data_IF_326520257682
#
_entry.id   IF_326520257682
#
_cell.length_a   1.000
_cell.length_b   1.000
_cell.length_c   1.000
_cell.angle_alpha   90.00
_cell.angle_beta   90.00
_cell.angle_gamma   90.00
#
_symmetry.space_group_name_H-M   'P 1'
#
loop_
_entity.id
_entity.type
_entity.pdbx_description
1 polymer ?
#
# COMPACT_ATOMS: atom_id res chain seq x y z
N UNK A 1 0.36 -10.50 -34.79
CA UNK A 1 -0.80 -9.73 -34.17
C UNK A 1 -1.95 -10.34 -34.22
N UNK A 2 -2.22 -11.26 -35.10
CA UNK A 2 -3.23 -12.44 -35.37
C UNK A 2 -2.26 -13.44 -34.87
N UNK A 3 -2.99 -14.31 -34.35
CA UNK A 3 -2.22 -15.74 -33.48
C UNK A 3 -2.34 -17.12 -35.33
N UNK A 4 -1.14 -16.57 -35.52
CA UNK A 4 -1.06 -18.00 -36.68
C UNK A 4 -1.23 -19.23 -35.76
N UNK A 5 -2.54 -20.32 -36.68
CA UNK A 5 -2.93 -21.33 -36.31
C UNK A 5 -3.96 -21.25 -35.39
N UNK A 6 -4.81 -20.34 -35.12
CA UNK A 6 -6.15 -20.46 -34.48
C UNK A 6 -7.41 -20.05 -35.18
N UNK A 7 -8.73 -20.45 -35.46
CA UNK A 7 -9.00 -20.01 -36.28
C UNK A 7 -9.60 -18.67 -36.36
N UNK A 8 -10.02 -18.00 -38.10
CA UNK A 8 -10.84 -16.52 -37.63
C UNK A 8 -11.79 -16.55 -38.29
N UNK A 9 -12.68 -16.27 -37.39
CA UNK A 9 -14.11 -16.90 -37.76
C UNK A 9 -14.64 -15.39 -38.65
N UNK A 10 -15.45 -15.43 -39.32
CA UNK A 10 -16.00 -15.20 -39.95
C UNK A 10 -17.38 -14.33 -39.79
N UNK A 11 -17.82 -15.82 -39.42
CA UNK A 11 -19.28 -15.67 -38.82
C UNK A 11 -19.87 -14.62 -37.40
N UNK A 12 -19.78 -13.33 -38.05
CA UNK A 12 -20.05 -12.21 -36.84
C UNK A 12 -21.64 -12.60 -36.55
N UNK A 13 -21.81 -12.74 -35.53
CA UNK A 13 -23.72 -12.85 -34.98
C UNK A 13 -24.12 -11.69 -34.25
N UNK A 14 -23.05 -10.66 -34.01
CA UNK A 14 -23.41 -9.20 -33.09
C UNK A 14 -23.75 -8.45 -34.23
N UNK A 15 -24.13 -8.20 -35.35
CA UNK A 15 -24.48 -7.07 -36.06
C UNK A 15 -23.46 -6.27 -36.53
N UNK A 16 -23.59 -5.35 -36.71
CA UNK A 16 -22.79 -3.67 -37.04
C UNK A 16 -22.24 -3.57 -35.55
N UNK A 17 -21.22 -2.56 -35.65
CA UNK A 17 -20.42 -2.23 -34.44
C UNK A 17 -20.77 -1.02 -34.69
N UNK A 18 -21.83 -0.59 -33.74
CA UNK A 18 -22.52 0.80 -33.12
C UNK A 18 -21.76 1.12 -32.04
N UNK A 19 -20.92 2.38 -32.08
CA UNK A 19 -20.00 2.26 -30.62
C UNK A 19 -21.71 3.63 -29.91
N UNK A 20 -21.65 2.74 -28.53
CA UNK A 20 -22.80 3.58 -27.32
C UNK A 20 -22.46 4.32 -26.70
N UNK A 21 -21.20 4.01 -26.38
CA UNK A 21 -20.32 4.91 -26.13
C UNK A 21 -18.62 5.47 -25.91
N UNK A 22 -18.29 6.77 -26.54
CA UNK A 22 -17.17 6.73 -26.89
C UNK A 22 -16.40 7.37 -26.20
N UNK A 23 -15.42 6.43 -25.14
CA UNK A 23 -14.55 6.89 -24.31
C UNK A 23 -13.47 7.84 -24.52
N UNK A 24 -12.60 7.43 -25.68
CA UNK A 24 -11.69 8.05 -26.35
C UNK A 24 -11.88 7.90 -28.09
N UNK A 25 -11.69 9.53 -28.39
CA UNK A 25 -11.37 9.60 -29.83
C UNK A 25 -10.24 10.27 -30.52
N UNK A 26 -9.46 9.78 -31.12
CA UNK A 26 -8.21 10.00 -31.92
C UNK A 26 -8.37 9.31 -33.86
N UNK A 27 -8.65 10.37 -34.31
CA UNK A 27 -8.56 10.64 -35.91
C UNK A 27 -9.92 8.92 -35.97
N UNK A 28 -11.27 9.01 -35.03
CA UNK A 28 -12.01 7.96 -34.85
C UNK A 28 -12.13 6.99 -33.82
N UNK A 29 -13.08 6.35 -33.62
CA UNK A 29 -12.79 6.14 -31.89
C UNK A 29 -12.66 4.96 -31.26
N UNK A 30 -11.25 5.55 -30.89
CA UNK A 30 -10.23 4.47 -30.73
C UNK A 30 -10.69 3.85 -29.26
N UNK A 31 -11.52 4.31 -28.48
CA UNK A 31 -11.89 3.51 -27.33
C UNK A 31 -13.24 3.77 -27.39
N UNK A 32 -14.00 2.64 -27.16
CA UNK A 32 -15.56 2.64 -27.04
C UNK A 32 -16.45 1.55 -26.33
N UNK A 33 -17.45 1.75 -25.90
CA UNK A 33 -18.35 0.29 -25.78
C UNK A 33 -19.47 0.20 -26.82
N UNK A 34 -19.25 -1.43 -26.96
CA UNK A 34 -20.71 -1.51 -27.87
C UNK A 34 -21.61 -2.81 -27.16
N UNK A 35 -23.17 -2.48 -27.10
CA UNK A 35 -23.28 -3.93 -27.07
C UNK A 35 -23.53 -4.76 -27.71
N UNK A 36 -23.37 -5.63 -27.93
CA UNK A 36 -23.45 -7.30 -28.56
C UNK A 36 -24.29 -8.10 -27.91
N UNK A 37 -25.67 -8.16 -28.62
CA UNK A 37 -26.82 -8.81 -27.59
C UNK A 37 -26.91 -8.41 -26.16
N UNK A 38 -26.82 -9.31 -25.16
CA UNK A 38 -27.19 -8.97 -24.08
C UNK A 38 -26.13 -8.06 -22.94
N UNK A 39 -24.66 -8.26 -23.43
CA UNK A 39 -23.71 -7.74 -22.86
C UNK A 39 -23.20 -6.57 -23.68
N UNK A 40 -22.21 -6.01 -22.45
CA UNK A 40 -21.41 -4.40 -22.85
C UNK A 40 -20.05 -4.99 -23.24
N UNK A 41 -19.20 -4.57 -24.16
CA UNK A 41 -18.05 -4.99 -24.68
C UNK A 41 -17.26 -3.72 -24.78
N UNK A 42 -15.95 -3.33 -24.29
CA UNK A 42 -15.20 -2.48 -24.10
C UNK A 42 -13.95 -2.99 -25.97
N UNK A 43 -14.14 -2.10 -26.59
CA UNK A 43 -13.21 -1.78 -27.86
C UNK A 43 -12.28 -1.13 -27.38
N UNK A 44 -11.29 -1.44 -27.52
CA UNK A 44 -9.67 -0.87 -27.78
C UNK A 44 -9.08 -1.17 -28.81
N UNK A 45 -8.53 -0.04 -30.07
CA UNK A 45 -7.66 -0.19 -31.23
C UNK A 45 -6.31 -0.48 -30.74
N UNK A 46 -5.71 -1.39 -31.42
CA UNK A 46 -4.80 -2.17 -31.21
C UNK A 46 -3.56 -1.84 -32.40
N UNK A 47 -4.20 -2.02 -33.49
CA UNK A 47 -3.86 -0.98 -34.92
C UNK A 47 -4.76 -0.72 -35.67
N UNK A 48 -4.04 0.11 -36.88
CA UNK A 48 -4.95 0.22 -38.23
C UNK A 48 -4.31 -0.38 -39.31
N UNK A 49 -5.03 -0.51 -40.39
CA UNK A 49 -4.76 -1.46 -41.69
C UNK A 49 -5.64 -1.14 -43.30
N UNK A 50 -4.93 -1.55 -43.88
CA UNK A 50 -5.40 -1.09 -45.35
C UNK A 50 -7.00 -1.09 -45.27
N UNK A 51 -7.77 -1.95 -45.12
CA UNK A 51 -8.92 -2.10 -45.08
C UNK A 51 -10.15 -1.89 -43.60
N UNK A 52 -9.50 -1.55 -42.84
CA UNK A 52 -10.02 -1.15 -41.48
C UNK A 52 -8.98 -0.98 -40.54
N UNK A 53 -9.74 -1.19 -39.45
CA UNK A 53 -9.04 -1.25 -37.94
C UNK A 53 -9.12 -2.54 -36.72
N UNK A 54 -8.33 -2.80 -36.20
CA UNK A 54 -8.42 -4.06 -35.53
C UNK A 54 -8.24 -3.61 -34.38
N UNK A 55 -9.42 -3.98 -33.00
CA UNK A 55 -9.95 -4.06 -31.91
C UNK A 55 -9.83 -5.13 -30.63
N UNK A 56 -9.40 -5.20 -29.76
CA UNK A 56 -9.19 -5.94 -28.66
C UNK A 56 -10.78 -5.60 -28.04
N UNK A 57 -11.29 -6.48 -27.85
CA UNK A 57 -12.94 -6.12 -27.33
C UNK A 57 -12.74 -7.39 -26.19
N UNK A 58 -13.21 -6.33 -24.74
CA UNK A 58 -13.65 -7.90 -23.97
C UNK A 58 -14.83 -7.26 -23.36
N UNK A 59 -15.69 -8.34 -22.52
CA UNK A 59 -16.63 -7.89 -21.77
C UNK A 59 -16.28 -6.87 -20.83
N UNK A 60 -17.36 -5.72 -20.17
CA UNK A 60 -17.11 -4.79 -19.54
C UNK A 60 -18.50 -4.47 -18.66
N UNK A 61 -18.60 -4.31 -17.27
CA UNK A 61 -19.32 -4.50 -16.53
C UNK A 61 -19.93 -2.69 -15.98
N UNK A 62 -20.59 -2.63 -15.51
CA UNK A 62 -21.31 -1.15 -15.41
C UNK A 62 -20.51 -0.49 -14.68
N UNK A 63 -19.59 -0.93 -13.50
CA UNK A 63 -19.46 -0.71 -12.45
C UNK A 63 -17.48 -0.32 -12.68
N UNK A 64 -16.93 -1.11 -13.64
CA UNK A 64 -16.28 -1.27 -14.15
C UNK A 64 -16.02 0.01 -15.65
N UNK A 65 -16.80 0.12 -16.47
CA UNK A 65 -16.83 1.34 -16.94
C UNK A 65 -16.77 2.66 -16.22
N UNK A 66 -17.64 2.31 -15.33
CA UNK A 66 -18.07 3.62 -14.37
C UNK A 66 -16.61 3.87 -14.02
N UNK A 67 -15.57 3.18 -13.03
CA UNK A 67 -14.54 3.45 -12.81
C UNK A 67 -13.33 3.92 -13.67
N UNK A 68 -13.42 2.98 -14.64
CA UNK A 68 -12.26 3.62 -15.97
C UNK A 68 -12.53 5.23 -16.25
N UNK A 69 -14.00 5.41 -16.66
CA UNK A 69 -14.93 6.73 -16.77
C UNK A 69 -14.38 7.91 -16.05
N UNK A 70 -14.73 7.67 -14.67
CA UNK A 70 -14.23 8.19 -13.30
C UNK A 70 -12.32 8.43 -13.34
N UNK A 71 -12.07 7.61 -14.04
CA UNK A 71 -10.30 7.84 -13.80
C UNK A 71 -9.73 6.79 -12.63
N UNK A 72 -10.60 5.73 -12.13
CA UNK A 72 -10.20 5.54 -11.23
C UNK A 72 -9.56 3.98 -11.34
N UNK A 73 -9.92 3.15 -12.59
CA UNK A 73 -9.27 1.99 -13.25
C UNK A 73 -8.09 2.53 -14.52
N UNK A 74 -7.71 1.83 -14.71
CA UNK A 74 -6.47 1.67 -15.88
C UNK A 74 -7.31 0.55 -16.90
N UNK A 75 -6.99 1.35 -18.28
CA UNK A 75 -7.53 0.33 -19.20
C UNK A 75 -7.06 -1.02 -19.66
N UNK A 76 -5.83 -1.16 -18.86
CA UNK A 76 -5.56 -2.61 -18.93
C UNK A 76 -6.69 -3.31 -17.69
N UNK A 77 -6.92 -2.39 -16.57
CA UNK A 77 -7.76 -3.48 -15.75
C UNK A 77 -9.01 -3.52 -16.23
N UNK A 78 -9.46 -2.66 -16.67
CA UNK A 78 -10.92 -2.60 -17.14
C UNK A 78 -11.41 -4.07 -18.57
N UNK A 79 -10.14 -4.52 -19.14
CA UNK A 79 -9.45 -5.42 -19.81
C UNK A 79 -9.48 -6.48 -19.31
N UNK A 80 -9.18 -6.79 -18.30
CA UNK A 80 -8.20 -8.05 -17.76
C UNK A 80 -9.35 -9.42 -17.05
N UNK A 81 -10.40 -9.32 -18.23
CA UNK A 81 -11.39 -10.34 -18.17
C UNK A 81 -10.43 -11.74 -18.72
N UNK A 82 -10.68 -13.12 -18.47
CA UNK A 82 -10.39 -13.74 -18.88
C UNK A 82 -10.58 -14.04 -20.73
N UNK A 83 -11.64 -13.16 -20.96
CA UNK A 83 -12.19 -14.08 -22.25
C UNK A 83 -12.05 -12.83 -23.20
N UNK A 84 -11.60 -12.68 -24.43
CA UNK A 84 -11.20 -11.82 -25.35
C UNK A 84 -11.15 -12.08 -27.07
N UNK A 85 -10.89 -10.72 -27.22
CA UNK A 85 -11.28 -11.44 -28.81
C UNK A 85 -10.48 -9.90 -30.04
N UNK A 86 -9.62 -10.18 -30.74
CA UNK A 86 -9.58 -9.42 -31.19
C UNK A 86 -10.57 -9.47 -33.09
N UNK A 87 -11.11 -8.14 -33.12
CA UNK A 87 -11.83 -7.81 -34.42
C UNK A 87 -11.27 -7.27 -35.36
N UNK A 88 -11.25 -7.38 -36.47
CA UNK A 88 -10.80 -6.29 -37.82
C UNK A 88 -12.57 -5.57 -38.52
N UNK A 89 -12.35 -4.91 -38.14
CA UNK A 89 -13.58 -3.79 -38.36
C UNK A 89 -13.38 -3.11 -39.44
N UNK A 90 -14.56 -3.13 -40.53
CA UNK A 90 -14.00 -2.11 -41.56
C UNK A 90 -14.37 -0.95 -41.46
N UNK A 91 -14.72 0.20 -42.35
CA UNK A 91 -14.56 1.73 -42.32
C UNK A 91 -15.97 1.85 -42.53
N UNK A 92 -16.89 0.91 -42.61
CA UNK A 92 -18.30 1.26 -42.15
C UNK A 92 -18.76 0.19 -41.20
N UNK A 93 -17.96 -0.18 -40.25
CA UNK A 93 -18.16 -0.70 -39.07
C UNK A 93 -18.56 -1.99 -38.85
N UNK A 94 -18.45 -2.97 -40.07
CA UNK A 94 -18.58 -4.40 -40.09
C UNK A 94 -17.52 -5.58 -39.35
N UNK A 95 -17.67 -6.29 -38.82
CA UNK A 95 -16.90 -6.81 -38.13
C UNK A 95 -16.65 -7.83 -39.36
N UNK A 96 -15.43 -8.01 -40.10
CA UNK A 96 -14.37 -8.66 -41.03
C UNK A 96 -14.39 -10.28 -40.56
N UNK A 97 -13.49 -10.31 -39.69
CA UNK A 97 -13.45 -11.25 -39.20
C UNK A 97 -13.27 -11.31 -37.91
N UNK A 98 -12.62 -11.88 -36.78
CA UNK A 98 -12.43 -12.28 -35.20
C UNK A 98 -11.81 -13.12 -34.72
N UNK A 99 -11.19 -13.33 -34.27
CA UNK A 99 -10.43 -14.21 -33.11
C UNK A 99 -10.05 -14.29 -32.11
N UNK A 100 -10.34 -14.88 -31.09
CA UNK A 100 -10.22 -15.16 -29.35
C UNK A 100 -9.08 -15.16 -29.38
N UNK A 101 -8.59 -14.73 -28.39
CA UNK A 101 -7.20 -14.30 -27.32
C UNK A 101 -7.04 -15.18 -26.00
N UNK A 102 -5.65 -15.47 -26.10
CA UNK A 102 -5.38 -16.16 -24.20
C UNK A 102 -5.43 -15.07 -23.51
N UNK A 103 -5.50 -14.57 -22.44
CA UNK A 103 -5.01 -13.97 -21.42
C UNK A 103 -3.77 -13.58 -21.43
N UNK A 104 -2.71 -14.21 -21.50
CA UNK A 104 -1.12 -14.13 -21.61
C UNK A 104 -1.12 -13.56 -22.97
N UNK A 105 -1.58 -13.43 -24.09
CA UNK A 105 -1.27 -13.12 -25.29
C UNK A 105 -1.51 -11.36 -25.59
N UNK A 106 -3.29 -11.30 -25.74
CA UNK A 106 -3.46 -10.12 -25.35
C UNK A 106 -3.11 -8.92 -24.36
N UNK A 107 -2.80 -9.43 -23.33
CA UNK A 107 -2.29 -8.67 -22.05
C UNK A 107 -0.77 -7.85 -22.63
N UNK A 108 0.01 -8.31 -23.57
CA UNK A 108 1.01 -7.40 -24.19
C UNK A 108 -0.14 -6.35 -25.54
N UNK A 109 -0.87 -6.16 -26.02
CA UNK A 109 -1.53 -5.38 -26.76
C UNK A 109 -2.49 -4.20 -26.07
N UNK A 110 -2.20 -4.67 -24.76
CA UNK A 110 -3.24 -3.92 -23.13
C UNK A 110 -1.58 -2.36 -23.11
N UNK A 111 -1.86 -1.34 -22.68
CA UNK A 111 -0.92 -0.32 -22.15
C UNK A 111 -0.58 -0.63 -20.81
N UNK A 112 0.66 -0.06 -20.46
CA UNK A 112 1.51 -0.82 -19.32
C UNK A 112 0.43 -0.41 -18.01
N UNK A 113 0.49 -1.30 -17.05
CA UNK A 113 -0.30 -1.03 -15.87
C UNK A 113 -0.38 0.32 -15.00
N UNK A 114 -1.44 0.71 -14.93
CA UNK A 114 -1.64 1.92 -13.81
C UNK A 114 -1.94 2.99 -15.02
N UNK A 115 -1.94 2.91 -15.83
CA UNK A 115 -2.42 3.88 -17.42
C UNK A 115 -3.92 4.20 -17.26
N UNK A 116 -4.40 5.60 -17.09
CA UNK A 116 -5.31 5.86 -17.04
C UNK A 116 -5.66 6.36 -18.45
N UNK A 117 -7.21 6.66 -18.53
CA UNK A 117 -7.96 6.75 -19.93
C UNK A 117 -7.20 8.13 -20.39
N UNK A 118 -7.14 8.87 -19.73
CA UNK A 118 -6.72 10.24 -19.66
C UNK A 118 -5.18 10.52 -18.69
N UNK A 119 -4.42 11.24 -19.21
CA UNK A 119 -3.60 11.83 -18.41
C UNK A 119 -3.46 12.17 -17.52
N UNK A 120 -4.72 13.38 -17.07
CA UNK A 120 -5.06 14.28 -16.30
C UNK A 120 -5.39 13.24 -14.66
N UNK A 121 -5.44 12.00 -15.23
CA UNK A 121 -5.99 11.33 -13.79
C UNK A 121 -4.86 10.73 -13.34
N UNK A 122 -3.63 10.61 -14.04
CA UNK A 122 -2.39 10.46 -12.92
C UNK A 122 -2.12 8.67 -13.37
N UNK A 123 -1.45 8.08 -12.38
CA UNK A 123 -1.64 6.61 -11.54
C UNK A 123 -3.07 5.85 -11.40
N UNK A 124 -3.35 5.37 -11.85
CA UNK A 124 -4.47 4.41 -11.62
C UNK A 124 -4.53 2.87 -11.07
N UNK A 125 -6.19 2.68 -10.51
CA UNK A 125 -5.31 1.15 -10.17
C UNK A 125 -6.43 0.10 -11.50
N UNK A 126 -5.35 -1.02 -10.89
CA UNK A 126 -5.49 -2.40 -12.32
C UNK A 126 -6.88 -3.33 -11.69
N UNK A 127 -7.34 -3.13 -10.65
CA UNK A 127 -8.05 -4.24 -10.63
C UNK A 127 -9.86 -2.89 -9.99
N UNK A 128 -10.91 -3.72 -10.28
CA UNK A 128 -11.77 -2.72 -9.16
C UNK A 128 -11.55 -2.96 -7.46
N UNK A 129 -11.13 -4.39 -7.37
CA UNK A 129 -10.68 -4.08 -6.00
C UNK A 129 -9.59 -2.98 -5.00
N UNK A 130 -8.23 -3.30 -6.67
CA UNK A 130 -7.82 -1.87 -5.81
C UNK A 130 -8.42 -0.67 -5.65
N UNK A 131 -9.45 -0.19 -6.95
CA UNK A 131 -10.08 0.83 -6.95
C UNK A 131 -11.02 1.03 -5.52
N UNK A 132 -11.23 0.24 -5.05
CA UNK A 132 -12.72 0.62 -4.50
C UNK A 132 -12.38 0.62 -2.90
N UNK A 133 -11.18 -0.50 -2.61
CA UNK A 133 -10.34 -0.33 -1.35
C UNK A 133 -10.02 0.62 -0.53
N UNK A 134 -10.55 0.58 1.15
CA UNK A 134 -9.76 1.84 1.73
C UNK A 134 -8.57 2.17 1.58
N UNK A 135 -7.66 0.64 1.68
CA UNK A 135 -6.42 0.91 1.54
C UNK A 135 -5.93 -0.43 0.56
N UNK A 136 -4.88 -0.53 0.07
CA UNK A 136 -4.65 -1.72 -1.18
C UNK A 136 -3.19 -1.94 -1.11
N UNK A 137 -2.45 -3.00 -0.93
CA UNK A 137 -1.05 -2.98 -1.20
C UNK A 137 -1.15 -4.20 -2.60
N UNK A 138 -0.22 -3.77 -3.84
CA UNK A 138 -0.08 -4.70 -5.00
C UNK A 138 1.45 -5.11 -4.70
N UNK A 139 1.71 -5.63 -4.39
CA UNK A 139 3.16 -6.29 -4.66
C UNK A 139 3.30 -6.68 -6.45
N UNK A 140 4.50 -6.79 -7.03
CA UNK A 140 5.20 -7.03 -8.04
C UNK A 140 6.51 -7.96 -8.17
N UNK A 141 6.24 -9.05 -8.64
CA UNK A 141 7.53 -9.87 -8.33
C UNK A 141 7.74 -10.59 -9.09
N UNK A 142 8.89 -11.29 -9.53
CA UNK A 142 8.96 -12.28 -10.34
C UNK A 142 8.56 -13.31 -10.06
N UNK A 143 8.51 -13.98 -8.87
CA UNK A 143 8.07 -15.10 -8.23
C UNK A 143 6.73 -15.19 -7.62
N UNK A 144 5.74 -14.29 -8.19
CA UNK A 144 4.56 -14.15 -7.83
C UNK A 144 3.77 -14.43 -9.09
N UNK A 145 3.31 -15.59 -9.54
CA UNK A 145 2.26 -15.72 -10.63
C UNK A 145 1.32 -15.72 -10.48
N UNK A 146 0.26 -15.54 -11.40
CA UNK A 146 -1.10 -15.63 -11.84
C UNK A 146 -1.88 -17.26 -10.71
N UNK A 147 -0.70 -17.71 -11.50
CA UNK A 147 -1.08 -19.15 -10.98
C UNK A 147 -0.38 -19.63 -9.57
N UNK A 148 0.45 -19.21 -8.73
CA UNK A 148 1.28 -19.47 -8.30
C UNK A 148 2.22 -18.69 -7.08
N UNK A 149 2.19 -18.87 -6.03
CA UNK A 149 3.14 -18.14 -5.10
C UNK A 149 3.64 -19.04 -4.29
N UNK A 150 5.23 -18.79 -3.75
CA UNK A 150 5.87 -19.65 -2.44
C UNK A 150 4.86 -19.43 -1.19
N UNK A 151 4.39 -20.06 -0.29
CA UNK A 151 3.37 -19.73 1.06
C UNK A 151 4.77 -18.81 1.74
N UNK A 152 5.90 -19.28 1.69
CA UNK A 152 6.74 -18.34 2.95
C UNK A 152 6.66 -16.60 2.11
N UNK A 153 6.51 -16.89 1.12
CA UNK A 153 6.51 -15.52 0.56
C UNK A 153 4.95 -14.90 0.47
N UNK A 154 4.24 -14.89 0.78
CA UNK A 154 2.43 -15.11 0.99
C UNK A 154 2.69 -14.60 2.12
N UNK A 155 2.78 -15.47 3.02
CA UNK A 155 3.13 -15.17 4.65
C UNK A 155 3.73 -13.87 5.27
N UNK A 156 5.07 -13.98 4.67
CA UNK A 156 5.53 -12.74 4.90
C UNK A 156 5.04 -11.40 4.63
N UNK A 157 4.35 -11.60 3.14
CA UNK A 157 3.80 -10.01 2.80
C UNK A 157 2.38 -9.91 3.51
N UNK A 158 1.67 -11.23 3.71
CA UNK A 158 0.71 -10.96 4.89
C UNK A 158 0.95 -10.30 6.39
N UNK A 159 1.86 -11.04 6.99
CA UNK A 159 2.37 -10.38 8.42
C UNK A 159 2.98 -8.73 8.18
N UNK A 160 3.71 -9.09 7.13
CA UNK A 160 4.08 -7.00 6.89
C UNK A 160 3.39 -6.21 6.70
N UNK A 161 2.06 -6.78 5.60
CA UNK A 161 0.71 -5.74 5.67
C UNK A 161 0.06 -5.54 6.93
N UNK A 162 -0.33 -6.81 7.65
CA UNK A 162 -0.64 -6.56 8.60
C UNK A 162 -0.31 -5.19 9.76
N UNK A 163 1.38 -5.59 10.12
CA UNK A 163 1.94 -4.63 10.82
C UNK A 163 1.57 -3.25 10.10
N UNK A 164 1.68 -3.09 8.93
CA UNK A 164 1.95 -1.70 8.35
C UNK A 164 0.15 -0.84 8.64
N UNK A 165 -0.93 -1.81 8.26
CA UNK A 165 -2.30 -1.66 8.49
C UNK A 165 -2.80 -1.27 9.71
N UNK A 166 -1.95 -1.89 10.98
CA UNK A 166 -2.22 -1.69 12.19
C UNK A 166 -1.48 -0.34 12.44
N UNK A 167 -0.41 -0.35 11.97
CA UNK A 167 0.59 1.04 12.49
C UNK A 167 -0.31 2.45 11.82
N UNK A 168 -0.86 2.17 10.74
CA UNK A 168 -1.25 3.50 9.67
C UNK A 168 -2.91 3.82 10.48
N UNK A 169 -4.00 2.03 10.39
CA UNK A 169 -4.87 2.95 10.75
C UNK A 169 -5.45 2.43 12.14
N UNK A 170 -4.68 2.18 13.10
CA UNK A 170 -5.38 1.81 14.46
C UNK A 170 -5.20 2.78 15.41
N UNK A 171 -6.61 3.32 15.74
CA UNK A 171 -6.86 4.53 16.56
C UNK A 171 -6.32 4.55 17.49
N UNK A 172 -5.28 5.64 18.19
CA UNK A 172 -4.65 5.96 18.91
C UNK A 172 -5.36 5.63 20.22
N UNK A 173 -6.69 5.33 20.56
CA UNK A 173 -7.27 5.11 21.94
C UNK A 173 -7.48 3.76 21.58
N UNK A 174 -6.99 3.31 20.97
CA UNK A 174 -6.94 1.45 20.96
C UNK A 174 -5.35 0.80 20.60
N UNK A 175 -4.89 1.53 20.55
CA UNK A 175 -2.90 1.24 20.40
C UNK A 175 -2.53 0.58 21.68
N UNK A 176 -3.01 0.95 22.83
CA UNK A 176 -2.41 0.72 24.17
C UNK A 176 -3.12 -0.29 24.72
N UNK A 177 -1.99 -1.52 25.21
CA UNK A 177 -2.21 -2.42 25.85
C UNK A 177 -3.11 -3.78 24.98
N UNK A 178 -3.89 -4.18 25.46
CA UNK A 178 -4.82 -5.51 24.81
C UNK A 178 -5.94 -4.97 23.99
N UNK A 179 -5.99 -3.31 23.91
CA UNK A 179 -7.32 -2.74 23.18
C UNK A 179 -7.26 -2.85 21.46
N UNK A 180 -5.69 -3.41 20.91
CA UNK A 180 -5.58 -3.67 19.82
C UNK A 180 -6.52 -4.72 19.02
N UNK A 181 -7.00 -5.36 19.97
CA UNK A 181 -7.86 -6.70 19.18
C UNK A 181 -8.96 -6.32 19.13
N UNK A 182 -9.81 -5.50 19.18
CA UNK A 182 -10.78 -5.07 18.83
C UNK A 182 -10.75 -4.16 17.68
N UNK A 183 -9.65 -3.71 17.01
CA UNK A 183 -9.38 -3.41 15.44
C UNK A 183 -8.83 -4.59 14.52
N UNK A 184 -10.02 -4.93 13.92
CA UNK A 184 -9.66 -6.27 12.53
C UNK A 184 -10.29 -5.80 11.85
N UNK A 185 -9.10 -5.25 10.33
CA UNK A 185 -9.94 -4.75 9.48
C UNK A 185 -10.54 -5.58 8.56
N UNK A 186 -11.33 -5.76 7.71
CA UNK A 186 -11.78 -6.18 6.69
C UNK A 186 -10.75 -6.78 5.13
N UNK A 187 -10.76 -7.60 5.10
CA UNK A 187 -9.22 -8.03 3.65
C UNK A 187 -10.62 -8.57 2.49
N UNK A 188 -10.70 -8.25 1.06
CA UNK A 188 -11.17 -9.30 0.36
C UNK A 188 -10.44 -9.99 -0.17
N UNK A 189 -10.89 -10.72 -1.06
CA UNK A 189 -10.38 -11.94 -1.75
C UNK A 189 -8.63 -11.81 -1.80
N UNK A 190 -8.35 -12.32 -1.52
CA UNK A 190 -6.38 -12.26 -2.62
C UNK A 190 -6.28 -12.65 -4.03
N UNK A 191 -5.93 -11.89 -5.18
CA UNK A 191 -5.39 -11.67 -6.03
C UNK A 191 -4.17 -12.21 -6.25
N UNK A 192 -4.17 -13.42 -7.40
CA UNK A 192 -2.69 -13.44 -7.83
C UNK A 192 -1.86 -13.14 -9.16
N UNK A 193 -2.75 -12.35 -9.72
CA UNK A 193 -1.85 -11.60 -10.83
C UNK A 193 -1.00 -10.56 -10.80
N UNK A 194 -0.19 -10.71 -9.48
CA UNK A 194 0.28 -9.77 -8.83
C UNK A 194 -0.10 -10.24 -7.24
N UNK A 195 0.16 -9.97 -5.98
CA UNK A 195 -0.35 -10.35 -4.96
C UNK A 195 -0.84 -8.97 -4.27
N UNK A 196 -2.27 -8.87 -4.56
CA UNK A 196 -3.32 -7.80 -4.16
C UNK A 196 -3.91 -8.11 -2.67
N UNK A 197 -3.30 -7.08 -2.23
CA UNK A 197 -3.93 -7.38 -0.37
C UNK A 197 -4.65 -6.25 -0.40
N UNK A 198 -6.18 -6.17 -0.52
CA UNK A 198 -7.45 -5.14 -0.63
C UNK A 198 -7.91 -4.98 0.94
N UNK A 199 -7.86 -3.81 1.80
CA UNK A 199 -8.16 -3.68 2.96
C UNK A 199 -9.79 -3.04 2.88
N UNK A 200 -11.26 -3.60 2.72
CA UNK A 200 -12.25 -2.75 2.27
C UNK A 200 -12.57 -1.89 3.16
N UNK A 201 -12.14 -2.17 4.44
CA UNK A 201 -13.05 -0.96 5.84
C UNK A 201 -12.37 -1.54 7.19
N UNK A 202 -12.05 -0.45 7.74
CA UNK A 202 -12.03 -0.39 9.03
C UNK A 202 -12.97 -1.54 10.07
N UNK A 203 -12.95 -2.14 10.69
CA UNK A 203 -14.29 -2.96 11.23
C UNK A 203 -13.42 -3.26 13.06
N UNK A 204 -14.56 -2.68 13.85
CA UNK A 204 -14.14 -2.89 14.81
C UNK A 204 -15.20 -4.00 15.56
N UNK A 205 -14.76 -4.72 16.63
CA UNK A 205 -15.88 -5.72 17.47
C UNK A 205 -16.22 -4.64 18.44
N UNK A 206 -17.81 -4.33 18.58
CA UNK A 206 -18.84 -3.75 19.38
C UNK A 206 -18.78 -4.42 20.32
N UNK A 207 -19.22 -5.67 20.29
CA UNK A 207 -19.53 -6.46 21.66
C UNK A 207 -18.22 -6.37 22.53
N UNK A 208 -17.08 -6.58 22.37
CA UNK A 208 -15.62 -6.60 23.13
C UNK A 208 -15.60 -4.89 23.61
N UNK A 209 -15.60 -3.91 22.72
CA UNK A 209 -15.55 -2.57 23.46
C UNK A 209 -16.51 -2.43 24.27
N UNK A 210 -17.97 -2.53 24.19
CA UNK A 210 -19.28 -2.36 24.78
C UNK A 210 -18.96 -3.10 26.86
N UNK A 211 -18.00 -4.24 26.39
CA UNK A 211 -17.82 -5.01 27.31
C UNK A 211 -16.59 -4.69 28.78
N UNK A 212 -15.62 -3.73 28.39
CA UNK A 212 -14.44 -3.83 28.55
C UNK A 212 -15.07 -2.10 29.35
N UNK A 213 -15.08 -1.73 30.48
CA UNK A 213 -14.89 -0.30 31.03
C UNK A 213 -14.02 0.83 30.74
N UNK A 214 -13.08 0.48 29.96
CA UNK A 214 -11.93 1.09 29.49
C UNK A 214 -12.54 1.57 27.90
N UNK A 215 -12.59 1.07 27.48
CA UNK A 215 -13.27 1.22 25.77
C UNK A 215 -15.20 1.18 25.72
N UNK A 216 -16.07 1.55 26.93
CA UNK A 216 -17.37 1.40 26.61
C UNK A 216 -17.87 3.00 26.47
N UNK A 217 -16.73 3.88 26.52
CA UNK A 217 -17.54 5.20 25.71
C UNK A 217 -17.22 5.41 24.35
N UNK A 218 -16.30 4.37 23.53
CA UNK A 218 -16.03 4.59 22.26
C UNK A 218 -16.83 4.18 21.44
N UNK A 219 -17.52 4.72 20.62
CA UNK A 219 -18.33 4.23 19.71
C UNK A 219 -17.97 3.61 18.20
N UNK A 220 -17.96 2.96 17.03
CA UNK A 220 -17.40 2.23 16.03
C UNK A 220 -17.03 3.38 15.21
N UNK A 221 -18.08 3.99 15.40
CA UNK A 221 -18.58 5.54 14.21
C UNK A 221 -17.19 6.81 14.36
N UNK A 222 -17.18 7.01 15.69
CA UNK A 222 -15.64 7.54 15.86
C UNK A 222 -14.12 7.27 15.96
N UNK A 223 -14.23 5.82 15.81
CA UNK A 223 -13.11 5.12 15.57
C UNK A 223 -13.03 4.65 14.59
N UNK A 224 -14.19 5.06 13.29
CA UNK A 224 -13.82 4.62 12.21
C UNK A 224 -13.29 6.30 11.51
N UNK A 225 -13.68 7.29 12.23
CA UNK A 225 -13.66 8.15 11.87
C UNK A 225 -11.87 8.53 12.31
N UNK A 226 -11.81 8.71 12.79
CA UNK A 226 -10.22 8.44 13.43
C UNK A 226 -9.20 7.61 12.58
N UNK A 227 -9.47 6.43 12.42
CA UNK A 227 -8.72 5.58 11.09
C UNK A 227 -8.77 6.51 10.09
N UNK A 228 -9.53 6.99 9.51
CA UNK A 228 -9.69 8.24 8.23
C UNK A 228 -8.62 8.69 8.32
N UNK A 229 -8.76 9.93 9.25
CA UNK A 229 -7.55 10.94 9.77
C UNK A 229 -6.07 10.60 9.78
N UNK A 230 -5.69 8.97 10.48
CA UNK A 230 -4.75 8.40 10.53
C UNK A 230 -4.66 8.02 9.27
N UNK A 231 -4.95 7.42 8.25
CA UNK A 231 -5.36 6.76 7.17
C UNK A 231 -4.61 8.21 5.98
N UNK A 232 -5.30 9.04 6.23
CA UNK A 232 -4.92 10.54 5.12
C UNK A 232 -3.60 11.32 5.97
N UNK A 233 -3.58 11.34 7.10
CA UNK A 233 -2.30 11.64 7.66
C UNK A 233 -0.95 10.53 7.16
N UNK A 234 -1.27 9.40 7.11
CA UNK A 234 -0.32 8.55 6.49
C UNK A 234 0.03 8.51 5.05
N UNK A 235 -1.11 8.55 4.32
CA UNK A 235 -0.74 9.06 3.14
C UNK A 235 -0.17 10.09 2.52
N UNK A 236 -0.55 11.32 3.36
CA UNK A 236 0.25 12.73 3.07
C UNK A 236 1.62 12.56 3.04
N UNK A 237 2.18 11.47 4.33
CA UNK A 237 3.51 11.74 4.82
C UNK A 237 4.92 10.67 3.88
N UNK A 238 3.63 9.70 3.48
CA UNK A 238 4.43 8.62 2.44
C UNK A 238 4.65 9.03 1.19
N UNK A 239 3.42 9.84 0.97
CA UNK A 239 3.96 10.49 -0.58
C UNK A 239 4.82 11.39 -0.90
N UNK A 240 5.25 12.28 0.52
CA UNK A 240 6.38 13.19 0.83
C UNK A 240 7.37 12.33 0.94
N UNK A 241 7.58 11.82 1.55
CA UNK A 241 8.73 10.71 1.94
C UNK A 241 9.38 9.78 0.11
N UNK A 242 8.25 9.39 -0.09
CA UNK A 242 8.89 8.29 -1.65
C UNK A 242 8.93 9.41 -2.24
N UNK A 243 8.30 10.73 -2.41
CA UNK A 243 9.16 11.60 -3.52
C UNK A 243 10.07 12.13 -2.82
N UNK A 244 10.32 12.74 -2.14
CA UNK A 244 12.05 12.80 -1.92
C UNK A 244 12.94 11.49 -1.82
N UNK A 245 12.34 10.46 -1.48
CA UNK A 245 13.28 9.70 -2.08
C UNK A 245 13.82 9.11 -3.57
N UNK A 246 12.54 9.59 -4.07
CA UNK A 246 12.91 9.35 -5.73
C UNK A 246 13.82 10.43 -6.23
N UNK A 247 12.87 11.60 -6.21
CA UNK A 247 13.89 12.51 -6.67
C UNK A 247 15.47 13.09 -6.03
N UNK A 248 15.59 12.98 -4.79
CA UNK A 248 16.99 12.79 -4.00
C UNK A 248 17.19 11.49 -2.88
N UNK A 249 18.37 11.75 -2.24
CA UNK A 249 18.44 11.35 -1.18
C UNK A 249 18.03 12.04 -0.09
N UNK A 250 17.29 10.91 0.83
CA UNK A 250 17.11 11.46 2.09
C UNK A 250 18.10 11.90 3.01
N UNK A 251 18.08 13.32 3.24
CA UNK A 251 19.49 13.98 4.10
C UNK A 251 18.70 13.17 5.79
N UNK A 252 19.55 12.89 6.98
CA UNK A 252 19.38 13.13 7.99
C UNK A 252 18.23 13.23 8.89
N UNK A 253 17.82 14.61 8.35
CA UNK A 253 17.03 15.46 8.90
C UNK A 253 15.62 15.30 8.13
N UNK A 254 15.30 15.03 6.86
CA UNK A 254 14.63 14.87 6.40
C UNK A 254 13.90 13.20 7.14
N UNK A 255 15.04 12.49 6.78
CA UNK A 255 14.78 10.75 7.34
C UNK A 255 14.50 10.95 8.80
N UNK A 256 14.77 11.77 10.12
CA UNK A 256 13.87 11.85 11.10
C UNK A 256 12.81 12.53 11.12
N UNK A 257 12.47 13.34 10.20
CA UNK A 257 11.70 14.23 10.44
C UNK A 257 10.31 13.26 9.76
N UNK A 258 10.68 12.50 9.26
CA UNK A 258 9.90 11.16 8.32
C UNK A 258 9.89 9.85 9.31
N UNK A 259 10.56 9.98 10.32
CA UNK A 259 10.89 8.32 10.84
C UNK A 259 9.93 7.64 11.14
N UNK A 260 8.56 8.53 11.27
CA UNK A 260 7.39 6.96 11.87
C UNK A 260 6.90 6.46 10.71
N UNK A 261 6.11 7.01 9.38
CA UNK A 261 6.05 6.29 7.76
C UNK A 261 7.63 5.54 7.62
N UNK A 262 8.81 5.61 7.58
CA UNK A 262 9.78 4.97 7.35
C UNK A 262 10.16 3.39 8.32
N UNK A 263 9.57 4.08 9.53
CA UNK A 263 9.64 2.85 10.76
C UNK A 263 8.50 1.76 9.95
N UNK A 264 7.58 1.95 9.30
CA UNK A 264 5.99 1.32 8.92
C UNK A 264 6.40 1.11 7.71
N UNK A 265 6.80 1.60 6.64
CA UNK A 265 7.01 1.15 5.69
C UNK A 265 8.12 -0.57 4.83
N UNK A 266 9.00 0.16 5.75
CA UNK A 266 10.38 -0.47 5.20
C UNK A 266 10.30 -2.00 5.43
N UNK A 267 9.96 -2.48 5.89
CA UNK A 267 9.44 -4.19 6.01
C UNK A 267 8.75 -4.57 4.63
N UNK A 268 8.04 -3.87 3.78
CA UNK A 268 7.25 -4.06 2.90
C UNK A 268 7.90 -3.28 1.46
N UNK A 269 8.63 -2.48 1.21
CA UNK A 269 9.43 -2.15 0.11
C UNK A 269 10.08 -2.76 -0.81
N UNK A 270 10.37 -3.14 -1.96
CA UNK A 270 10.92 -3.42 -2.71
C UNK A 270 12.15 -2.99 -2.58
N UNK A 271 13.40 -4.12 -2.34
CA UNK A 271 15.22 -3.69 -2.45
C UNK A 271 16.15 -4.60 -3.44
N UNK A 272 16.50 -3.61 -3.69
CA UNK A 272 18.33 -4.83 -4.09
C UNK A 272 18.28 -5.87 -3.00
N UNK A 273 17.71 -6.43 -2.13
CA UNK A 273 17.84 -7.29 -1.37
C UNK A 273 16.99 -8.26 -1.42
N UNK A 274 15.72 -8.01 -2.07
CA UNK A 274 14.34 -9.02 -2.11
C UNK A 274 13.78 -9.10 -3.71
N UNK A 275 13.17 -10.05 -3.68
CA UNK A 275 12.30 -10.45 -5.10
C UNK A 275 11.42 -9.22 -5.56
N UNK A 276 10.71 -8.59 -4.38
CA UNK A 276 9.60 -7.51 -5.26
C UNK A 276 10.73 -6.50 -6.20
N UNK A 277 10.10 -6.21 -7.41
CA UNK A 277 10.30 -5.14 -8.38
C UNK A 277 9.51 -3.76 -7.41
N UNK A 278 8.19 -4.17 -7.56
CA UNK A 278 7.13 -2.82 -7.13
C UNK A 278 6.22 -2.93 -6.18
N UNK A 279 6.24 -2.21 -5.69
CA UNK A 279 5.06 -1.64 -4.14
C UNK A 279 4.25 -0.38 -4.77
N UNK A 280 3.19 -0.87 -4.97
CA UNK A 280 1.76 0.23 -5.14
C UNK A 280 1.22 0.42 -3.80
N UNK A 281 0.62 1.56 -2.91
CA UNK A 281 0.34 1.53 -2.13
C UNK A 281 -0.86 2.37 -2.56
N UNK A 282 -2.35 1.86 -2.46
CA UNK A 282 -3.46 2.74 -2.95
C UNK A 282 -4.69 3.13 -1.69
N UNK A 283 -5.13 4.05 -1.42
CA UNK A 283 -5.82 4.56 -0.69
C UNK A 283 -6.94 5.38 -1.10
N UNK A 284 -8.57 5.01 -0.56
CA UNK A 284 -9.53 5.75 -0.77
C UNK A 284 -9.35 7.36 -0.04
N UNK A 285 -9.64 8.20 -1.26
CA UNK A 285 -9.73 9.77 -1.19
C UNK A 285 -11.34 10.28 -1.23
N UNK A 286 -11.58 11.26 -0.92
CA UNK A 286 -12.87 12.03 -1.60
C UNK A 286 -12.72 12.58 -2.96
N UNK A 287 -11.49 11.82 -3.47
CA UNK A 287 -11.60 12.03 -4.88
C UNK A 287 -11.29 11.21 -5.95
N UNK A 288 -11.97 10.10 -5.34
CA UNK A 288 -11.25 8.69 -6.05
C UNK A 288 -9.86 8.18 -5.22
N UNK A 289 -9.32 6.69 -5.86
CA UNK A 289 -8.05 6.16 -5.35
C UNK A 289 -6.92 7.02 -5.70
N UNK A 290 -5.77 7.30 -4.52
CA UNK A 290 -4.75 7.78 -4.73
C UNK A 290 -3.53 6.54 -4.53
N UNK A 291 -2.69 6.67 -5.40
CA UNK A 291 -1.74 5.36 -5.75
C UNK A 291 -0.11 5.57 -5.49
N UNK A 292 0.45 5.10 -4.46
CA UNK A 292 2.05 5.30 -3.99
C UNK A 292 2.80 4.01 -4.62
N UNK A 293 3.61 4.47 -5.55
CA UNK A 293 4.60 3.74 -6.28
C UNK A 293 5.51 3.90 -5.37
N UNK A 294 6.54 2.70 -5.16
CA UNK A 294 7.75 2.29 -4.80
C UNK A 294 8.47 1.26 -5.72
N UNK A 295 9.57 1.54 -6.05
CA UNK A 295 10.45 0.62 -6.91
C UNK A 295 11.40 0.47 -6.41
N UNK A 296 12.90 -0.63 -6.81
CA UNK A 296 13.49 -1.01 -5.74
C UNK A 296 14.55 0.02 -5.87
N UNK A 297 14.74 0.74 -6.39
CA UNK A 297 15.86 1.77 -6.63
C UNK A 297 15.04 3.28 -5.16
N UNK A 298 13.78 3.20 -5.13
CA UNK A 298 13.12 4.19 -4.38
C UNK A 298 13.51 3.79 -2.54
N UNK A 299 13.01 2.15 -3.02
CA UNK A 299 12.97 1.33 -1.77
C UNK A 299 14.14 1.09 -0.96
N UNK A 300 15.43 0.94 -1.54
CA UNK A 300 16.59 1.02 -1.61
C UNK A 300 16.97 2.23 -0.16
N UNK A 301 16.21 3.43 -1.44
CA UNK A 301 16.65 4.97 -0.70
C UNK A 301 16.18 4.96 0.50
N UNK A 302 15.15 4.50 1.11
CA UNK A 302 13.71 4.34 2.43
C UNK A 302 14.76 3.43 3.38
N UNK A 303 15.19 2.49 2.88
CA UNK A 303 15.68 1.45 4.14
C UNK A 303 17.01 2.39 4.55
N UNK A 304 18.29 2.74 3.68
CA UNK A 304 19.02 3.99 3.62
C UNK A 304 18.78 4.71 4.92
N UNK A 305 17.66 5.33 4.42
CA UNK A 305 17.07 6.47 4.99
C UNK A 305 16.98 5.79 6.61
N UNK A 306 16.25 4.79 6.55
CA UNK A 306 15.86 4.63 7.94
C UNK A 306 17.15 4.03 9.10
N UNK A 307 18.02 3.48 8.02
CA UNK A 307 19.01 2.70 8.68
C UNK A 307 20.03 3.68 9.27
N UNK A 308 20.42 5.39 8.59
CA UNK A 308 20.71 6.06 8.82
C UNK A 308 20.42 7.15 10.18
N UNK A 309 19.20 6.80 10.33
CA UNK A 309 18.25 7.24 11.68
C UNK A 309 18.50 6.39 12.97
N UNK A 310 18.59 4.44 12.78
CA UNK A 310 19.17 3.86 13.40
C UNK A 310 20.16 4.23 14.80
N UNK A 311 19.70 4.68 15.45
CA UNK A 311 20.41 5.26 16.70
C UNK A 311 21.61 4.16 17.18
N UNK A 312 23.07 4.91 17.36
CA UNK A 312 23.92 3.76 17.43
C UNK A 312 23.58 3.46 18.62
N UNK A 313 24.40 2.09 19.10
CA UNK A 313 24.26 1.50 20.48
C UNK A 313 25.31 2.11 21.19
N UNK A 314 25.09 3.21 22.08
CA UNK A 314 25.88 3.82 23.06
C UNK A 314 25.50 3.06 24.48
N UNK A 315 27.01 3.89 25.29
CA UNK A 315 26.42 3.65 27.02
C UNK A 315 26.44 5.20 26.96
N UNK A 316 25.64 4.92 28.37
CA UNK A 316 25.37 6.86 28.92
C UNK A 316 25.54 5.85 30.57
N UNK A 317 26.29 6.93 31.63
CA UNK A 317 26.45 6.68 32.32
C UNK A 317 26.28 8.07 33.13
N UNK A 318 25.19 7.91 34.18
CA UNK A 318 24.70 9.02 34.67
C UNK A 318 23.72 8.86 35.40
N UNK A 319 22.74 9.65 37.06
CA UNK A 319 22.33 9.39 37.49
C UNK A 319 20.80 9.75 37.16
N UNK A 320 19.68 9.23 37.77
CA UNK A 320 18.58 9.36 37.67
C UNK A 320 17.93 10.82 38.09
N UNK A 321 17.28 11.68 37.38
CA UNK A 321 17.12 12.63 37.62
C UNK A 321 15.25 13.14 38.02
N UNK A 322 14.70 12.48 37.35
CA UNK A 322 12.89 12.18 37.15
C UNK A 322 12.51 11.02 36.91
N UNK A 323 11.66 10.56 37.53
CA UNK A 323 11.11 9.02 36.53
C UNK A 323 9.41 9.62 36.82
N UNK A 324 9.02 8.79 35.07
CA UNK A 324 7.81 8.97 35.16
C UNK A 324 6.79 7.86 34.59
N UNK A 325 6.12 7.03 36.08
CA UNK A 325 5.25 5.79 36.10
C UNK A 325 4.10 5.93 34.84
N UNK A 326 3.70 6.66 34.46
CA UNK A 326 2.78 6.62 33.35
C UNK A 326 3.06 6.32 32.43
N UNK A 327 4.24 7.06 31.69
CA UNK A 327 5.21 6.66 30.59
C UNK A 327 5.85 5.38 30.67
N UNK A 328 6.49 5.09 32.00
CA UNK A 328 7.19 3.67 32.04
C UNK A 328 8.61 3.90 31.95
N UNK A 329 9.32 5.70 31.78
CA UNK A 329 9.89 6.09 31.69
C UNK A 329 10.81 7.06 32.62
N UNK A 330 12.48 7.60 32.18
CA UNK A 330 13.08 8.24 33.19
C UNK A 330 13.99 8.85 32.55
N UNK A 331 14.60 9.75 33.36
CA UNK A 331 15.84 10.84 32.80
C UNK A 331 16.97 10.76 33.69
N UNK A 332 18.08 10.46 32.90
CA UNK A 332 19.51 10.72 33.49
C UNK A 332 20.00 11.63 32.83
N UNK A 333 20.76 12.57 34.19
CA UNK A 333 21.90 13.21 33.63
C UNK A 333 22.88 12.45 34.14
N UNK A 334 23.86 12.95 32.60
CA UNK A 334 25.44 12.90 32.93
C UNK A 334 25.96 13.69 33.85
N UNK A 335 27.82 13.38 33.66
CA UNK A 335 28.50 13.80 34.57
C UNK A 335 28.49 15.27 33.64
N UNK A 336 28.90 15.47 31.90
CA UNK A 336 28.50 16.66 31.18
C UNK A 336 27.52 17.40 31.53
N UNK A 337 26.20 16.82 32.42
CA UNK A 337 24.96 18.08 32.36
C UNK A 337 23.79 17.85 31.23
N UNK A 338 24.21 16.55 30.50
CA UNK A 338 23.50 16.16 29.39
C UNK A 338 22.04 15.45 29.73
N UNK A 339 20.81 15.40 29.42
CA UNK A 339 19.57 14.84 30.15
C UNK A 339 19.18 13.91 28.83
N UNK A 340 18.94 12.75 29.13
CA UNK A 340 18.76 11.77 28.39
C UNK A 340 17.05 11.02 28.93
N UNK A 341 16.35 11.15 28.18
CA UNK A 341 15.23 10.54 28.40
C UNK A 341 15.52 8.59 27.80
N UNK A 342 15.38 7.91 29.09
CA UNK A 342 15.61 6.65 29.35
C UNK A 342 14.12 5.50 29.13
N UNK A 343 14.01 4.58 28.22
CA UNK A 343 13.01 3.95 27.43
C UNK A 343 13.55 2.65 27.85
N UNK A 344 13.38 1.73 29.04
CA UNK A 344 14.21 0.39 29.16
C UNK A 344 12.75 -0.47 28.49
N UNK A 345 11.74 0.11 28.10
CA UNK A 345 10.56 -1.19 27.99
C UNK A 345 9.65 -1.32 29.09
N UNK A 346 8.22 -1.62 28.80
CA UNK A 346 7.16 -2.11 29.93
C UNK A 346 7.79 -3.20 30.35
N UNK A 347 8.77 -4.30 29.59
CA UNK A 347 9.25 -5.56 30.62
C UNK A 347 10.18 -5.36 31.67
N UNK A 348 10.89 -4.39 30.96
CA UNK A 348 12.04 -4.16 31.87
C UNK A 348 11.64 -3.00 32.65
N UNK A 349 11.01 -2.20 32.64
CA UNK A 349 10.71 -1.44 33.33
C UNK A 349 10.43 -1.57 35.28
N UNK A 350 9.41 -2.97 34.74
CA UNK A 350 9.08 -3.47 35.82
C UNK A 350 9.78 -4.62 36.46
N UNK A 351 11.16 -4.88 35.67
CA UNK A 351 12.12 -5.33 36.66
C UNK A 351 13.13 -4.83 36.74
N UNK A 352 13.37 -3.52 36.37
CA UNK A 352 14.41 -2.41 37.21
C UNK A 352 13.67 -1.97 38.11
N UNK A 353 12.33 -1.93 38.32
CA UNK A 353 11.40 -1.65 39.49
C UNK A 353 11.30 -2.79 40.53
N UNK A 354 11.18 -3.93 40.58
CA UNK A 354 11.65 -5.21 41.22
C UNK A 354 12.92 -5.26 41.90
N UNK A 355 13.95 -4.92 40.94
CA UNK A 355 15.04 -4.75 41.38
C UNK A 355 15.60 -3.68 42.34
N UNK A 356 14.97 -2.51 42.24
CA UNK A 356 14.72 -1.15 43.25
C UNK A 356 16.08 -0.15 42.56
N UNK A 357 15.88 -0.62 41.31
CA UNK A 357 17.19 0.58 40.35
C UNK A 357 16.56 1.73 40.29
N UNK A 358 15.05 1.96 40.05
CA UNK A 358 14.63 2.83 39.51
C UNK A 358 14.36 3.67 41.24
N UNK A 359 15.52 4.37 41.45
CA UNK A 359 15.36 5.86 42.34
C UNK A 359 15.94 7.23 41.83
N UNK A 360 15.40 8.47 42.41
CA UNK A 360 16.62 9.21 41.89
C UNK A 360 17.25 9.39 42.40
N UNK A 361 18.59 9.83 42.41
CA UNK A 361 19.78 10.16 42.52
C UNK A 361 20.60 8.60 42.18
N UNK A 362 20.00 7.25 41.93
CA UNK A 362 20.52 6.43 41.50
C UNK A 362 21.53 6.65 40.68
N UNK A 363 22.57 6.12 40.49
CA UNK A 363 23.59 5.85 39.53
C UNK A 363 23.57 4.60 38.36
N UNK A 364 23.50 5.08 36.93
CA UNK A 364 23.15 3.73 36.56
C UNK A 364 23.89 3.64 35.23
N UNK A 365 24.74 2.20 34.46
CA UNK A 365 25.41 2.36 33.27
C UNK A 365 24.25 1.69 32.41
N UNK A 366 24.16 2.46 31.42
CA UNK A 366 22.79 2.28 30.24
C UNK A 366 23.45 2.16 29.19
N UNK A 367 23.07 1.05 28.50
CA UNK A 367 23.55 0.39 27.46
C UNK A 367 22.07 0.32 26.10
N UNK A 368 21.89 1.29 25.57
CA UNK A 368 20.66 1.55 24.85
C UNK A 368 21.42 1.76 23.21
N UNK A 369 20.20 2.20 22.52
CA UNK A 369 19.74 2.57 21.04
C UNK A 369 19.86 4.07 21.60
N UNK A 370 20.61 5.56 21.14
CA UNK A 370 21.15 6.44 21.46
C UNK A 370 20.11 7.80 20.19
N UNK A 371 18.97 8.35 20.55
CA UNK A 371 18.67 9.31 19.32
C UNK A 371 19.32 10.42 20.14
N UNK A 372 19.76 11.32 19.34
CA UNK A 372 20.06 12.70 19.77
C UNK A 372 18.57 13.55 19.19
N UNK A 373 18.26 14.78 20.45
CA UNK A 373 17.01 15.58 20.21
C UNK A 373 17.17 16.75 20.88
N UNK A 374 16.08 17.85 20.01
CA UNK A 374 16.46 19.08 20.23
C UNK A 374 16.37 19.50 21.95
N UNK A 375 16.12 18.89 22.62
CA UNK A 375 15.47 19.43 24.14
C UNK A 375 16.42 18.41 25.00
N UNK A 376 15.95 17.02 24.91
CA UNK A 376 17.01 16.22 25.42
C UNK A 376 16.80 14.36 24.81
N UNK A 377 18.00 13.84 24.91
CA UNK A 377 18.34 12.62 23.97
C UNK A 377 17.72 11.66 24.42
N UNK A 378 17.07 10.80 23.71
CA UNK A 378 16.24 9.66 23.92
C UNK A 378 17.42 8.16 23.59
N UNK A 379 17.00 7.58 24.73
CA UNK A 379 17.66 5.94 24.61
C UNK A 379 16.58 5.12 25.03
N UNK A 380 16.13 4.05 24.19
CA UNK A 380 16.06 2.72 24.07
C UNK A 380 17.34 1.83 25.15
N UNK A 381 16.81 0.93 25.99
CA UNK A 381 18.07 0.27 26.37
C UNK A 381 17.65 -1.42 25.92
N UNK A 382 19.02 -1.85 25.00
CA UNK A 382 18.97 -2.95 24.56
C UNK A 382 19.67 -4.19 24.79
N UNK A 383 20.27 -3.67 26.43
CA UNK A 383 21.43 -4.54 27.18
C UNK A 383 20.91 -4.71 28.40
N UNK A 384 21.18 -4.99 29.79
CA UNK A 384 21.17 -5.22 31.17
C UNK A 384 21.56 -4.05 31.76
N UNK A 385 20.85 -3.66 32.36
CA UNK A 385 21.00 -2.39 33.46
C UNK A 385 22.11 -2.68 34.41
N UNK A 386 23.47 -2.09 34.66
CA UNK A 386 24.05 -2.36 35.93
C UNK A 386 24.13 -1.20 36.43
N UNK A 387 23.85 -1.10 37.98
CA UNK A 387 24.00 -0.24 38.96
C UNK A 387 25.94 0.04 39.39
N UNK A 388 26.35 1.40 39.27
CA UNK A 388 27.43 1.57 39.30
C UNK A 388 27.75 1.71 40.67
N UNK A 389 26.88 1.53 41.56
CA UNK A 389 27.06 2.00 42.88
C UNK A 389 25.56 1.36 44.08
#
# INVERSE_FOLDING_TARGET
MWIDGRPLLTKWHGGQVEPSIVLYDFDGPAIFTCNIGPATFLFFKVEEQDDGEVYLLAPIDDDELASLRGGRLSIRGAMSHREAWLALVDFDFNVVHYQEQSHEEYLHLLPENGIALYERFGEVADTLEQAEAFMSFKFESSVMSSVSMPLSVLKARVDAVSDVVRSALLPSRLSSGRKSRYFDPEVAPLRFNSLLIAIKEPQFDKTGLLSSKETQAFTPESLTLESEQKSAHFLSELEKTTKLARDERLTRQQANDHFEVLEQITSIVPTSKNELTRLQIGFRTSKGTKLVSIDKRTGDRLVEARLSIQAPVRTIIGSIIELNDDAKTFIVKDVAGRQTTVNPLSARYREMEARKLLKIGQSLKLKGKLWERSRRDYIILTVDVDPLY
#
